data_IF_110569022390
#
_entry.id   IF_110569022390
#
_cell.length_a   1.000
_cell.length_b   1.000
_cell.length_c   1.000
_cell.angle_alpha   90.00
_cell.angle_beta   90.00
_cell.angle_gamma   90.00
#
_symmetry.space_group_name_H-M   'P 1'
#
loop_
_entity.id
_entity.type
_entity.pdbx_description
1 polymer ?
#
# COMPACT_ATOMS: atom_id res chain seq x y z
N UNK A 1 2.34 32.09 11.41
CA UNK A 1 3.17 31.43 11.39
C UNK A 1 2.98 30.45 11.62
N UNK A 2 2.41 29.08 11.50
CA UNK A 2 2.61 28.44 12.44
C UNK A 2 3.25 27.25 11.01
N UNK A 3 4.78 26.83 11.48
CA UNK A 3 5.64 26.15 10.97
C UNK A 3 5.08 24.61 10.53
N UNK A 4 4.83 24.26 10.06
CA UNK A 4 4.65 22.80 9.75
C UNK A 4 5.78 22.24 9.66
N UNK A 5 6.07 21.57 10.90
CA UNK A 5 6.86 19.88 10.87
C UNK A 5 6.72 18.79 10.89
N UNK A 6 7.36 18.19 10.12
CA UNK A 6 7.06 16.93 9.73
C UNK A 6 7.69 16.12 10.66
N UNK A 7 6.94 15.14 11.36
CA UNK A 7 7.21 14.19 12.46
C UNK A 7 7.49 12.66 12.34
N UNK A 8 8.94 12.14 11.86
CA UNK A 8 9.15 11.02 12.07
C UNK A 8 9.29 9.60 13.01
N UNK A 9 8.54 8.92 12.91
CA UNK A 9 8.52 7.93 13.63
C UNK A 9 8.79 6.62 13.09
N UNK A 10 9.87 6.50 13.92
CA UNK A 10 10.61 4.95 14.16
C UNK A 10 10.49 4.05 15.01
N UNK A 11 9.76 2.50 14.68
CA UNK A 11 9.20 1.47 15.28
C UNK A 11 10.12 0.41 15.91
N UNK A 12 9.84 0.38 16.76
CA UNK A 12 10.56 -1.03 17.85
C UNK A 12 9.76 -1.99 17.78
N UNK A 13 10.35 -3.34 17.55
CA UNK A 13 9.75 -4.74 17.69
C UNK A 13 10.41 -5.57 18.91
N UNK A 14 9.79 -6.43 19.41
CA UNK A 14 10.36 -7.46 19.92
C UNK A 14 10.43 -8.70 19.76
N UNK A 15 11.21 -9.87 20.64
CA UNK A 15 11.45 -11.08 19.43
C UNK A 15 10.36 -12.25 20.07
N UNK A 16 10.14 -13.47 19.15
CA UNK A 16 10.83 -14.76 19.94
C UNK A 16 9.17 -15.65 20.37
N UNK A 17 9.21 -16.53 19.79
CA UNK A 17 9.29 -17.94 20.29
C UNK A 17 8.83 -19.26 19.54
N UNK A 18 9.44 -20.75 19.96
CA UNK A 18 9.94 -21.53 18.86
C UNK A 18 8.82 -22.59 19.02
N UNK A 19 8.41 -23.20 18.41
CA UNK A 19 8.35 -24.84 18.63
C UNK A 19 7.75 -25.69 17.50
N UNK A 20 8.43 -26.46 17.38
CA UNK A 20 8.34 -27.84 17.10
C UNK A 20 7.49 -28.87 15.97
N UNK A 21 7.80 -29.17 14.87
CA UNK A 21 7.37 -30.16 14.30
C UNK A 21 6.31 -31.25 14.08
N UNK A 22 6.05 -31.77 12.89
CA UNK A 22 5.72 -33.37 12.54
C UNK A 22 4.98 -33.02 10.88
N UNK A 23 5.34 -34.20 9.88
CA UNK A 23 5.78 -34.53 9.06
C UNK A 23 4.22 -35.45 8.99
N UNK A 24 4.02 -35.06 7.20
CA UNK A 24 2.72 -35.54 6.58
C UNK A 24 3.28 -35.80 4.76
N UNK A 25 4.17 -36.95 4.33
CA UNK A 25 3.72 -37.01 2.79
C UNK A 25 2.67 -37.24 1.94
N UNK A 26 2.26 -36.23 0.99
CA UNK A 26 1.03 -36.90 0.53
C UNK A 26 1.84 -37.71 -1.05
N UNK A 27 0.97 -38.91 -1.15
CA UNK A 27 1.05 -39.66 -2.42
C UNK A 27 0.09 -39.29 -3.28
N UNK A 28 0.15 -38.57 -4.84
CA UNK A 28 -0.76 -38.37 -6.17
C UNK A 28 -2.37 -38.52 -6.01
N UNK A 29 -2.71 -37.85 -6.43
CA UNK A 29 -4.10 -38.25 -7.19
C UNK A 29 -4.36 -36.92 -8.41
N UNK A 30 -4.14 -37.05 -9.63
CA UNK A 30 -4.27 -36.29 -10.63
C UNK A 30 -5.98 -36.19 -11.20
N UNK A 31 -6.46 -34.93 -11.96
CA UNK A 31 -7.25 -34.74 -12.62
C UNK A 31 -8.66 -33.95 -12.29
N UNK A 32 -9.24 -32.92 -11.82
CA UNK A 32 -10.33 -32.65 -13.19
C UNK A 32 -10.66 -31.36 -12.21
N UNK A 33 -11.31 -30.18 -13.40
CA UNK A 33 -12.20 -28.94 -12.91
C UNK A 33 -13.23 -29.03 -12.11
N UNK A 34 -13.22 -28.37 -10.51
CA UNK A 34 -13.96 -28.19 -10.08
C UNK A 34 -13.50 -26.66 -8.78
N UNK A 35 -14.47 -26.21 -8.76
CA UNK A 35 -14.15 -25.01 -8.18
C UNK A 35 -13.44 -24.96 -6.72
N UNK A 36 -12.33 -24.28 -6.31
CA UNK A 36 -11.38 -24.35 -5.38
C UNK A 36 -12.85 -23.71 -3.84
N UNK A 37 -12.90 -24.96 -3.43
CA UNK A 37 -13.54 -25.17 -2.50
C UNK A 37 -12.42 -25.06 -1.30
N UNK A 38 -11.70 -23.86 -0.88
CA UNK A 38 -10.91 -23.43 -0.14
C UNK A 38 -11.43 -24.18 0.93
N UNK A 39 -10.93 -25.07 1.08
CA UNK A 39 -11.12 -26.09 2.94
C UNK A 39 -9.93 -25.37 3.49
N UNK A 40 -10.68 -24.42 4.97
CA UNK A 40 -9.47 -23.55 5.35
C UNK A 40 -9.71 -24.21 7.18
N UNK A 41 -8.83 -24.76 7.24
CA UNK A 41 -8.97 -25.12 8.86
C UNK A 41 -8.55 -23.98 9.45
N UNK A 42 -9.12 -24.33 10.64
CA UNK A 42 -9.23 -23.21 11.75
C UNK A 42 -8.15 -22.90 12.39
N UNK A 43 -7.79 -21.26 11.50
CA UNK A 43 -6.68 -20.63 12.25
C UNK A 43 -5.66 -19.77 10.76
N UNK A 44 -6.75 -20.40 10.18
CA UNK A 44 -5.35 -18.55 9.04
C UNK A 44 -6.15 -17.39 8.98
N UNK A 45 -5.57 -17.06 10.01
CA UNK A 45 -5.57 -15.30 10.20
C UNK A 45 -4.66 -15.45 8.60
N UNK A 46 -5.06 -15.30 7.46
CA UNK A 46 -3.99 -14.67 6.37
C UNK A 46 -3.75 -13.36 7.34
N UNK A 47 -2.03 -12.98 7.70
CA UNK A 47 -1.06 -11.71 8.06
C UNK A 47 -1.51 -11.06 6.28
N UNK A 48 -1.92 -10.13 6.20
CA UNK A 48 -2.91 -9.01 5.40
C UNK A 48 -1.50 -8.94 4.62
N UNK A 49 -0.97 -9.32 3.83
CA UNK A 49 0.13 -9.76 2.78
C UNK A 49 -0.22 -8.77 1.34
N UNK A 50 -1.65 -8.47 1.66
CA UNK A 50 -1.75 -8.03 0.30
C UNK A 50 -2.45 -6.42 1.20
N UNK A 51 -2.21 -6.24 2.08
CA UNK A 51 -2.68 -4.67 2.70
C UNK A 51 -1.99 -3.95 2.07
N UNK A 52 -0.52 -4.04 1.70
CA UNK A 52 0.14 -3.11 0.75
C UNK A 52 0.26 -2.80 -0.57
N UNK A 53 -0.44 -4.10 -1.10
CA UNK A 53 -0.54 -4.06 -2.65
C UNK A 53 -2.43 -3.53 -3.51
N UNK A 54 -2.16 -2.99 -4.32
CA UNK A 54 -3.19 -2.49 -4.97
C UNK A 54 -3.53 -2.96 -6.67
N UNK A 55 -4.55 -3.62 -7.00
CA UNK A 55 -4.73 -3.66 -8.07
C UNK A 55 -4.55 -3.16 -9.27
N UNK A 56 -4.40 -2.95 -9.94
CA UNK A 56 -4.41 -2.27 -11.44
C UNK A 56 -5.26 -3.12 -12.28
N UNK A 57 -6.18 -2.15 -12.76
CA UNK A 57 -7.00 -2.52 -14.19
C UNK A 57 -6.06 -1.57 -15.50
N UNK A 58 -5.98 -2.00 -16.49
CA UNK A 58 -5.18 -1.35 -18.00
C UNK A 58 -5.55 -2.25 -19.15
N UNK A 59 -5.72 -1.61 -19.88
CA UNK A 59 -5.74 -1.81 -21.19
C UNK A 59 -4.46 -2.46 -21.77
N UNK A 60 -4.13 -3.61 -22.22
CA UNK A 60 -3.04 -3.43 -23.89
C UNK A 60 -3.86 -3.59 -25.22
N UNK A 61 -2.46 -3.75 -25.62
CA UNK A 61 -2.38 -3.91 -27.20
C UNK A 61 -2.83 -5.57 -27.29
N UNK A 62 -3.25 -5.61 -28.18
CA UNK A 62 -3.67 -7.80 -29.17
C UNK A 62 -1.92 -7.88 -28.88
N UNK A 63 -1.25 -6.91 -29.70
CA UNK A 63 0.08 -7.57 -30.31
C UNK A 63 1.21 -7.88 -29.04
N UNK A 64 1.13 -6.84 -28.21
CA UNK A 64 2.18 -6.32 -26.94
C UNK A 64 1.28 -7.79 -26.08
N UNK A 65 0.21 -7.99 -25.56
CA UNK A 65 -0.64 -9.21 -25.18
C UNK A 65 0.39 -10.67 -25.38
N UNK A 66 0.29 -10.87 -26.73
CA UNK A 66 0.74 -11.65 -27.44
C UNK A 66 2.31 -11.74 -27.60
N UNK A 67 3.11 -10.70 -27.28
CA UNK A 67 4.33 -10.82 -26.71
C UNK A 67 4.28 -11.03 -25.55
N UNK A 68 3.98 -10.62 -24.48
CA UNK A 68 4.22 -11.19 -23.17
C UNK A 68 3.77 -12.55 -22.76
N UNK A 69 2.56 -13.11 -23.51
CA UNK A 69 2.43 -14.32 -23.53
C UNK A 69 3.05 -15.34 -24.11
N UNK A 70 4.31 -14.81 -25.03
CA UNK A 70 5.42 -15.71 -25.47
C UNK A 70 6.68 -15.87 -24.71
N UNK A 71 6.39 -14.79 -24.11
CA UNK A 71 7.68 -14.41 -22.72
C UNK A 71 7.17 -15.50 -21.57
N UNK A 72 6.03 -15.56 -21.21
CA UNK A 72 6.11 -16.33 -20.22
C UNK A 72 6.07 -18.02 -20.55
N UNK A 73 5.34 -18.35 -21.66
CA UNK A 73 5.52 -19.55 -22.57
C UNK A 73 6.72 -20.23 -22.97
N UNK A 74 7.87 -19.25 -22.97
CA UNK A 74 9.26 -19.63 -23.03
C UNK A 74 10.10 -19.66 -21.66
N UNK A 75 8.95 -19.15 -20.30
CA UNK A 75 9.38 -19.76 -19.39
C UNK A 75 10.42 -18.22 -18.84
N UNK A 76 11.07 -17.48 -19.71
CA UNK A 76 11.12 -15.87 -18.78
C UNK A 76 10.48 -15.29 -17.66
N UNK A 77 9.40 -15.24 -17.91
CA UNK A 77 8.74 -15.23 -16.98
C UNK A 77 7.81 -16.23 -16.11
N UNK A 78 7.10 -16.28 -14.69
CA UNK A 78 6.31 -16.69 -14.40
C UNK A 78 4.89 -16.98 -14.73
N UNK A 79 4.48 -15.45 -14.83
CA UNK A 79 3.44 -15.30 -15.07
C UNK A 79 3.63 -13.95 -15.41
N UNK A 80 1.84 -13.43 -16.21
CA UNK A 80 1.61 -11.86 -16.94
C UNK A 80 1.94 -10.86 -16.12
N UNK A 81 1.49 -10.89 -14.29
CA UNK A 81 1.83 -10.30 -13.58
C UNK A 81 3.14 -10.15 -12.83
N UNK A 82 3.76 -10.99 -12.88
CA UNK A 82 5.14 -10.70 -12.60
C UNK A 82 5.87 -10.29 -13.77
N UNK A 83 5.72 -10.32 -15.22
CA UNK A 83 6.38 -9.69 -16.22
C UNK A 83 5.81 -7.93 -16.46
N UNK A 84 4.30 -7.64 -15.68
CA UNK A 84 4.03 -6.40 -15.95
C UNK A 84 4.70 -5.86 -14.31
N UNK A 85 4.84 -6.70 -13.20
CA UNK A 85 5.53 -5.62 -12.19
C UNK A 85 6.99 -6.08 -12.49
N UNK A 86 7.50 -6.30 -12.97
CA UNK A 86 9.26 -6.62 -13.66
C UNK A 86 9.87 -5.17 -14.67
N UNK A 87 8.14 -5.10 -15.43
CA UNK A 87 8.61 -3.66 -16.09
C UNK A 87 8.38 -2.44 -16.08
N UNK A 88 7.55 -2.21 -14.81
CA UNK A 88 7.24 -1.50 -13.98
C UNK A 88 8.55 -1.19 -12.75
N UNK A 89 8.87 -1.95 -12.54
CA UNK A 89 10.40 -1.62 -11.66
C UNK A 89 11.93 -0.87 -12.20
N UNK A 90 11.75 -1.87 -13.27
CA UNK A 90 12.67 -1.34 -14.88
C UNK A 90 12.47 0.10 -14.70
N UNK A 91 11.09 0.74 -15.09
CA UNK A 91 10.95 1.76 -15.70
C UNK A 91 10.90 3.20 -14.73
N UNK A 92 10.74 2.62 -13.58
CA UNK A 92 11.11 3.03 -12.34
C UNK A 92 12.24 3.34 -12.21
N UNK A 93 13.71 2.08 -12.01
CA UNK A 93 14.54 2.41 -11.52
C UNK A 93 15.22 3.52 -13.07
N UNK A 94 15.15 3.37 -13.75
CA UNK A 94 15.70 3.94 -15.45
C UNK A 94 15.37 5.57 -14.99
N UNK A 95 13.58 5.67 -14.06
CA UNK A 95 13.58 7.49 -14.19
C UNK A 95 13.70 7.61 -12.71
N UNK A 96 14.73 6.84 -11.77
CA UNK A 96 15.05 7.50 -10.46
C UNK A 96 15.55 8.32 -9.70
N UNK A 97 16.00 8.95 -10.48
CA UNK A 97 16.78 10.55 -10.45
C UNK A 97 15.87 11.63 -10.52
N UNK A 98 14.91 11.52 -11.55
CA UNK A 98 13.69 12.51 -11.46
C UNK A 98 12.61 12.81 -10.51
N UNK A 99 12.40 10.95 -10.08
CA UNK A 99 11.42 10.47 -9.11
C UNK A 99 12.02 11.66 -8.02
N UNK A 100 13.53 11.36 -7.47
CA UNK A 100 13.89 11.43 -6.36
C UNK A 100 14.12 13.16 -6.08
N UNK A 101 14.33 13.76 -7.17
CA UNK A 101 14.84 14.93 -7.24
C UNK A 101 13.35 16.06 -6.89
N UNK A 102 12.23 15.20 -7.69
CA UNK A 102 10.42 16.06 -7.84
C UNK A 102 10.43 15.20 -5.98
N UNK A 103 10.64 14.72 -5.75
CA UNK A 103 9.95 14.07 -4.25
C UNK A 103 10.94 15.23 -3.48
N UNK A 104 12.41 15.79 -3.50
CA UNK A 104 12.73 16.38 -2.52
C UNK A 104 11.91 18.12 -3.33
N UNK A 105 11.91 18.32 -4.30
CA UNK A 105 10.99 19.76 -4.82
C UNK A 105 9.88 19.88 -4.29
N UNK A 106 9.05 18.59 -3.79
CA UNK A 106 7.71 18.40 -3.60
C UNK A 106 7.75 18.31 -2.56
N UNK A 107 8.51 18.32 -1.41
CA UNK A 107 8.49 17.99 -0.14
C UNK A 107 7.76 16.25 0.06
N UNK A 108 8.08 15.86 -0.37
CA UNK A 108 6.66 14.70 -0.55
C UNK A 108 7.61 13.40 0.66
N UNK A 109 6.81 12.86 1.51
CA UNK A 109 7.29 11.70 2.07
C UNK A 109 7.16 10.03 1.08
N UNK A 110 8.15 9.65 0.89
CA UNK A 110 7.78 8.58 -0.19
C UNK A 110 7.58 7.17 0.55
N UNK A 111 6.56 6.64 0.70
CA UNK A 111 6.37 5.57 1.27
C UNK A 111 5.14 4.82 1.82
N UNK A 112 4.89 4.59 2.54
CA UNK A 112 3.47 3.95 3.67
C UNK A 112 3.41 5.15 4.89
N UNK A 113 2.40 5.53 4.98
CA UNK A 113 2.37 6.46 6.21
C UNK A 113 1.11 6.49 6.78
N UNK A 114 0.89 6.15 8.40
CA UNK A 114 -0.09 5.55 8.88
C UNK A 114 -0.25 6.53 10.09
N UNK A 115 -1.45 7.16 10.27
CA UNK A 115 -2.09 7.89 11.48
C UNK A 115 -2.92 7.47 11.64
N UNK A 116 -2.74 6.99 13.02
CA UNK A 116 -3.43 6.87 14.30
C UNK A 116 -4.15 7.72 15.09
N UNK A 117 -5.38 7.55 15.80
CA UNK A 117 -6.14 8.40 16.48
C UNK A 117 -4.77 9.39 17.63
N UNK A 118 -4.07 8.36 18.52
CA UNK A 118 -3.09 9.30 19.16
C UNK A 118 -1.83 10.45 18.49
N UNK A 119 -1.63 9.87 17.24
CA UNK A 119 -0.70 10.88 16.52
C UNK A 119 -1.61 12.39 16.28
N UNK A 120 -2.76 11.63 16.09
CA UNK A 120 -3.22 13.39 15.55
C UNK A 120 -3.90 13.68 17.02
N UNK A 121 -4.46 13.22 17.99
CA UNK A 121 -4.63 13.54 19.40
C UNK A 121 -3.51 14.46 19.89
N UNK A 122 -2.04 13.82 19.78
CA UNK A 122 -0.92 14.65 20.32
C UNK A 122 -1.14 16.22 19.10
N UNK A 123 -1.36 16.02 17.94
CA UNK A 123 -0.96 17.37 17.09
C UNK A 123 -2.28 18.41 17.68
N UNK A 124 -3.59 17.91 17.78
CA UNK A 124 -4.36 18.89 18.14
C UNK A 124 -3.78 19.45 19.41
N UNK A 125 -3.41 18.60 20.90
CA UNK A 125 -2.96 19.07 21.80
C UNK A 125 -1.85 20.19 21.81
N UNK A 126 -0.93 19.75 20.68
CA UNK A 126 0.20 21.00 20.41
C UNK A 126 -0.33 22.27 19.43
N UNK A 127 -1.84 21.86 18.88
CA UNK A 127 -2.54 23.10 18.55
C UNK A 127 -1.79 23.06 16.89
N UNK A 128 -1.31 22.24 16.33
CA UNK A 128 -0.77 22.44 15.55
C UNK A 128 -1.74 21.73 14.12
N UNK A 129 -1.33 21.45 13.16
CA UNK A 129 -2.21 20.87 11.75
C UNK A 129 -0.95 20.24 10.80
N UNK A 130 -1.43 19.20 10.36
CA UNK A 130 -0.89 18.35 9.58
C UNK A 130 -1.00 18.80 7.94
N UNK A 131 0.21 19.17 7.07
CA UNK A 131 0.04 19.03 5.25
C UNK A 131 0.42 17.37 5.51
N UNK A 132 -0.46 16.76 4.46
CA UNK A 132 -0.06 15.40 4.54
C UNK A 132 0.84 15.03 2.78
N UNK A 133 1.88 15.03 2.60
CA UNK A 133 1.99 14.96 0.81
C UNK A 133 3.23 13.89 0.94
N UNK A 134 2.53 12.52 0.27
CA UNK A 134 2.59 11.30 0.19
C UNK A 134 2.83 11.12 -0.89
N UNK A 135 4.09 10.39 -1.79
CA UNK A 135 4.07 9.39 -2.74
C UNK A 135 4.14 8.22 -2.42
N UNK A 136 3.07 7.03 -2.51
CA UNK A 136 2.90 5.81 -2.07
C UNK A 136 1.70 5.75 -1.65
N UNK A 137 1.85 5.55 -0.35
CA UNK A 137 0.15 5.31 0.25
C UNK A 137 -0.08 5.97 1.70
N UNK A 138 -0.97 6.82 1.89
CA UNK A 138 -1.22 7.49 2.81
C UNK A 138 -2.75 6.75 3.62
N UNK A 139 -2.80 6.45 5.04
CA UNK A 139 -3.68 5.92 5.58
C UNK A 139 -4.11 6.29 7.11
N UNK A 140 -5.38 6.60 7.22
CA UNK A 140 -5.94 7.12 8.85
C UNK A 140 -6.87 5.91 8.88
N UNK A 141 -6.23 5.33 10.35
CA UNK A 141 -6.87 4.63 11.21
C UNK A 141 -8.37 5.03 11.13
N UNK A 142 -8.95 3.44 10.84
CA UNK A 142 -10.65 3.64 11.08
C UNK A 142 -11.21 3.85 12.45
N UNK A 143 -10.54 3.65 13.51
CA UNK A 143 -10.94 4.41 14.98
C UNK A 143 -10.68 5.89 14.89
N UNK A 144 -10.51 6.69 13.88
CA UNK A 144 -9.88 8.20 14.29
C UNK A 144 -11.92 8.65 13.59
N UNK A 145 -11.76 9.52 14.73
CA UNK A 145 -13.42 10.46 14.36
C UNK A 145 -13.06 11.47 13.43
N UNK A 146 -13.72 11.69 12.87
CA UNK A 146 -14.49 12.64 11.18
C UNK A 146 -13.63 13.98 11.79
N UNK A 147 -14.23 14.56 13.19
CA UNK A 147 -13.76 15.75 13.78
C UNK A 147 -12.48 15.95 14.06
N UNK A 148 -11.55 14.51 14.53
CA UNK A 148 -10.83 14.71 14.94
C UNK A 148 -9.81 15.12 13.95
N UNK A 149 -9.63 14.73 12.71
CA UNK A 149 -9.18 14.45 11.22
C UNK A 149 -9.37 15.73 11.08
N UNK A 150 -10.61 16.21 10.75
CA UNK A 150 -10.85 17.70 10.17
C UNK A 150 -10.08 18.87 11.17
N UNK A 151 -10.10 18.69 12.44
CA UNK A 151 -8.99 19.97 13.06
C UNK A 151 -7.92 19.73 13.31
N UNK A 152 -7.44 18.72 12.64
CA UNK A 152 -5.43 18.38 12.66
C UNK A 152 -4.58 18.67 11.36
N UNK A 153 -6.36 18.34 10.36
CA UNK A 153 -5.34 18.11 8.31
C UNK A 153 -5.88 19.00 8.16
N UNK A 154 -4.86 19.52 7.45
CA UNK A 154 -4.62 21.06 6.61
C UNK A 154 -4.77 20.70 5.37
N UNK A 155 -4.19 19.97 4.69
CA UNK A 155 -3.89 19.29 3.16
C UNK A 155 -3.69 17.85 2.94
N UNK A 156 -3.95 17.49 2.53
CA UNK A 156 -3.76 16.20 1.53
C UNK A 156 -3.43 15.92 -0.27
N UNK A 157 -2.50 15.61 -0.16
CA UNK A 157 -1.49 15.33 -1.34
C UNK A 157 -0.85 13.76 -1.36
N UNK A 158 -1.79 13.31 -2.36
CA UNK A 158 -1.22 11.56 -2.55
C UNK A 158 -0.94 11.07 -3.69
N UNK A 159 -0.01 11.18 -4.08
CA UNK A 159 0.61 10.23 -5.51
C UNK A 159 0.64 8.58 -5.02
N UNK A 160 -0.80 7.87 -5.57
CA UNK A 160 -0.61 6.78 -5.09
C UNK A 160 -2.26 5.98 -4.44
N UNK A 161 -2.32 5.87 -3.37
CA UNK A 161 -3.46 5.12 -2.93
C UNK A 161 -3.75 6.16 -1.20
N UNK A 162 -4.73 6.70 -1.16
CA UNK A 162 -5.18 7.52 -0.20
C UNK A 162 -6.77 6.09 0.79
N UNK A 163 -6.44 5.89 2.22
CA UNK A 163 -7.43 4.69 2.77
C UNK A 163 -7.75 5.26 3.71
N UNK A 164 -8.96 5.51 4.05
CA UNK A 164 -9.57 6.04 4.99
C UNK A 164 -10.91 5.36 5.82
N UNK A 165 -11.84 5.57 6.64
CA UNK A 165 -12.63 5.49 6.52
C UNK A 165 -13.69 6.42 6.39
N UNK A 166 -14.93 5.69 5.08
CA UNK A 166 -16.15 6.91 4.40
C UNK A 166 -16.27 8.37 5.01
N UNK A 167 -16.82 8.16 6.58
CA UNK A 167 -17.23 9.47 7.53
C UNK A 167 -15.76 10.36 7.45
N UNK A 168 -13.99 9.66 7.36
CA UNK A 168 -12.81 10.59 7.36
C UNK A 168 -12.76 11.31 6.10
N UNK A 169 -12.97 10.50 5.00
CA UNK A 169 -13.15 10.77 3.74
C UNK A 169 -13.72 11.94 3.79
N UNK A 170 -14.94 12.13 3.77
CA UNK A 170 -16.36 12.97 3.97
C UNK A 170 -15.67 14.11 4.83
N UNK A 171 -15.50 13.98 5.72
CA UNK A 171 -14.61 15.47 6.51
C UNK A 171 -14.02 16.00 6.00
N UNK A 172 -12.65 15.21 5.43
CA UNK A 172 -11.90 15.87 4.36
C UNK A 172 -12.14 16.00 2.84
N UNK A 173 -13.54 15.99 2.31
CA UNK A 173 -13.23 16.20 1.11
C UNK A 173 -12.99 17.24 0.51
N UNK A 174 -12.60 18.53 1.27
CA UNK A 174 -12.26 19.69 0.98
C UNK A 174 -11.07 19.93 0.74
N UNK A 175 -10.14 19.15 1.60
CA UNK A 175 -8.60 19.19 1.47
C UNK A 175 -7.62 18.36 1.14
N UNK A 176 -8.81 17.03 -0.17
CA UNK A 176 -8.09 16.15 -0.26
C UNK A 176 -7.86 16.86 -1.95
N UNK A 177 -6.34 17.17 -2.66
CA UNK A 177 -6.00 17.92 -3.73
C UNK A 177 -5.64 15.88 -4.38
N UNK A 178 -6.36 15.79 -5.20
CA UNK A 178 -6.32 14.79 -6.13
C UNK A 178 -5.73 15.19 -7.56
N UNK A 179 -4.54 15.14 -8.56
CA UNK A 179 -4.50 14.96 -9.44
C UNK A 179 -5.07 13.92 -10.60
#
# INVERSE_FOLDING_TARGET
MPTSKQIRFASILPRGSQRIFTSISPSNLRDSESSIICYHPHGWRGVDELSETEKITINLGLVDLGQIDLLVQEGFYQNRTDFIRTAIRNQLNAHADAVKQTVARKELVLGLQHYARPDLEAVREAGETLEIRVLGLASIADDVPPGLARETIDSIDVLGAFRASPDVKAALAGRIRST
#
